data_IF_246237401298
#
_entry.id   IF_246237401298
#
_cell.length_a   1.000
_cell.length_b   1.000
_cell.length_c   1.000
_cell.angle_alpha   90.00
_cell.angle_beta   90.00
_cell.angle_gamma   90.00
#
_symmetry.space_group_name_H-M   'P 1'
#
loop_
_entity.id
_entity.type
_entity.pdbx_description
1 polymer ?
#
# COMPACT_ATOMS: atom_id res chain seq x y z
N UNK A 1 10.52 -19.16 -36.05
CA UNK A 1 9.25 -18.47 -35.84
C UNK A 1 8.02 -19.05 -35.08
N UNK A 2 7.98 -19.91 -35.20
CA UNK A 2 7.26 -20.83 -33.88
C UNK A 2 7.49 -20.08 -32.27
N UNK A 3 9.18 -20.04 -31.79
CA UNK A 3 8.81 -19.57 -30.58
C UNK A 3 8.82 -18.18 -30.27
N UNK A 4 9.03 -17.27 -31.07
CA UNK A 4 8.44 -15.63 -31.38
C UNK A 4 6.86 -15.61 -30.61
N UNK A 5 6.19 -16.03 -31.56
CA UNK A 5 4.57 -16.37 -30.83
C UNK A 5 4.04 -17.03 -30.06
N UNK A 6 4.64 -17.75 -29.06
CA UNK A 6 5.22 -18.76 -27.72
C UNK A 6 5.71 -17.26 -26.88
N UNK A 7 6.81 -16.65 -27.33
CA UNK A 7 7.39 -15.42 -26.34
C UNK A 7 6.85 -14.57 -26.81
N UNK A 8 6.00 -14.05 -27.51
CA UNK A 8 5.11 -12.83 -27.20
C UNK A 8 3.44 -12.94 -26.42
N UNK A 9 3.35 -14.57 -26.71
CA UNK A 9 2.08 -15.06 -26.03
C UNK A 9 2.39 -15.00 -24.37
N UNK A 10 3.48 -15.31 -23.95
CA UNK A 10 4.16 -15.32 -22.79
C UNK A 10 4.07 -13.76 -22.18
N UNK A 11 5.07 -13.15 -22.63
CA UNK A 11 4.98 -11.64 -22.52
C UNK A 11 3.75 -10.64 -22.08
N UNK A 12 2.41 -11.41 -23.11
CA UNK A 12 1.41 -10.42 -22.64
C UNK A 12 0.43 -11.29 -21.76
N UNK A 13 0.68 -12.00 -21.67
CA UNK A 13 0.22 -13.06 -19.91
C UNK A 13 0.48 -12.39 -19.23
N UNK A 14 1.97 -11.81 -19.05
CA UNK A 14 2.66 -11.47 -17.69
C UNK A 14 2.11 -10.49 -17.61
N UNK A 15 2.08 -9.55 -18.55
CA UNK A 15 1.57 -8.07 -18.43
C UNK A 15 0.54 -7.81 -18.56
N UNK A 16 -0.55 -8.58 -18.66
CA UNK A 16 -2.01 -8.63 -18.21
C UNK A 16 -2.09 -8.85 -16.78
N UNK A 17 -0.98 -10.24 -16.03
CA UNK A 17 -1.27 -10.74 -15.06
C UNK A 17 -0.77 -9.89 -14.30
N UNK A 18 0.43 -8.72 -14.41
CA UNK A 18 0.77 -7.89 -13.62
C UNK A 18 -0.49 -6.45 -13.78
N UNK A 19 -1.44 -6.09 -14.68
CA UNK A 19 -2.25 -5.14 -14.70
C UNK A 19 -3.25 -5.90 -13.67
N UNK A 20 -4.00 -6.74 -13.77
CA UNK A 20 -4.75 -7.54 -13.02
C UNK A 20 -4.52 -7.14 -11.72
N UNK A 21 -3.65 -8.14 -11.38
CA UNK A 21 -2.52 -8.15 -9.66
C UNK A 21 -2.62 -6.49 -9.22
N UNK A 22 -2.17 -5.61 -10.35
CA UNK A 22 -2.21 -4.25 -9.94
C UNK A 22 -3.98 -2.87 -9.47
N UNK A 23 -4.48 -3.82 -10.74
CA UNK A 23 -5.74 -3.21 -10.51
C UNK A 23 -6.70 -3.31 -9.63
N UNK A 24 -6.33 -4.83 -9.00
CA UNK A 24 -7.08 -5.79 -7.56
C UNK A 24 -6.27 -5.00 -6.48
N UNK A 25 -5.08 -4.50 -6.64
CA UNK A 25 -4.16 -4.12 -5.49
C UNK A 25 -4.81 -2.14 -4.89
N UNK A 26 -4.82 -1.56 -6.32
CA UNK A 26 -6.11 -0.90 -6.00
C UNK A 26 -7.22 -0.80 -5.39
N UNK A 27 -7.85 -1.81 -6.17
CA UNK A 27 -9.02 -1.95 -5.09
C UNK A 27 -9.40 -2.16 -3.94
N UNK A 28 -8.32 -2.76 -3.91
CA UNK A 28 -8.17 -3.01 -2.09
C UNK A 28 -7.92 -2.16 -1.31
N UNK A 29 -7.39 -1.05 -2.08
CA UNK A 29 -6.84 -0.11 -0.81
C UNK A 29 -5.81 -0.21 -0.03
N UNK A 30 -4.35 -1.40 -1.06
CA UNK A 30 -3.42 -1.69 -0.14
C UNK A 30 -2.41 -0.64 0.06
N UNK A 31 -2.41 0.46 -0.70
CA UNK A 31 -1.97 1.59 -0.75
C UNK A 31 -2.43 2.62 -0.05
N UNK A 32 -3.51 1.90 1.12
CA UNK A 32 -3.98 3.56 1.79
C UNK A 32 -3.49 3.29 3.34
N UNK A 33 -2.20 2.54 3.50
CA UNK A 33 -2.05 2.56 4.89
C UNK A 33 -0.93 2.79 4.64
N UNK A 34 -0.66 4.47 4.53
CA UNK A 34 0.71 5.30 4.35
C UNK A 34 1.15 5.68 5.50
N UNK A 35 0.21 5.48 6.65
CA UNK A 35 0.54 6.56 7.91
C UNK A 35 1.60 5.64 8.48
N UNK A 36 2.46 6.50 8.63
CA UNK A 36 4.13 5.65 9.05
C UNK A 36 3.97 6.03 10.98
N UNK A 37 4.16 5.28 11.89
CA UNK A 37 4.06 5.08 13.12
C UNK A 37 4.87 6.87 13.64
N UNK A 38 5.90 7.11 12.92
CA UNK A 38 6.57 8.90 13.38
C UNK A 38 5.33 9.80 13.02
N UNK A 39 4.98 9.81 11.70
CA UNK A 39 3.71 10.45 11.25
C UNK A 39 2.86 10.55 12.43
N UNK A 40 2.16 9.63 13.11
CA UNK A 40 1.23 9.16 14.49
C UNK A 40 1.89 9.77 15.51
N UNK A 41 3.09 9.23 15.85
CA UNK A 41 3.52 9.95 17.09
C UNK A 41 3.91 11.65 17.23
N UNK A 42 4.27 12.33 15.88
CA UNK A 42 4.19 13.32 16.32
C UNK A 42 2.77 13.94 16.47
N UNK A 43 1.91 13.54 15.77
CA UNK A 43 0.11 14.69 16.50
C UNK A 43 -0.72 13.67 17.58
N UNK A 44 0.16 12.77 17.81
CA UNK A 44 -1.02 12.35 19.46
C UNK A 44 0.23 13.24 20.25
N UNK A 45 1.45 13.36 19.89
CA UNK A 45 2.31 14.27 20.98
C UNK A 45 1.91 15.92 20.96
N UNK A 46 0.70 16.11 20.36
CA UNK A 46 0.09 17.48 20.42
C UNK A 46 -1.65 17.89 20.86
N UNK A 47 -2.03 16.36 20.72
CA UNK A 47 -3.26 16.27 21.36
C UNK A 47 -2.70 15.58 22.92
N UNK A 48 -1.71 15.20 23.49
CA UNK A 48 -1.46 15.63 25.07
C UNK A 48 -1.22 16.77 25.67
N UNK A 49 -2.64 17.95 25.70
CA UNK A 49 -2.35 18.44 26.58
C UNK A 49 -2.89 18.07 27.99
N UNK A 50 -1.85 18.44 28.76
CA UNK A 50 -2.11 17.69 30.21
C UNK A 50 -3.28 17.71 30.99
N UNK A 51 -3.59 16.60 31.08
CA UNK A 51 -4.93 16.48 31.97
C UNK A 51 -4.12 16.18 33.41
N UNK A 52 -4.06 17.12 34.10
CA UNK A 52 -4.33 17.06 35.16
C UNK A 52 -4.07 15.78 36.76
N UNK A 53 -2.93 16.55 37.63
CA UNK A 53 -2.46 15.44 38.34
C UNK A 53 -3.64 15.44 39.38
N UNK A 54 -3.82 13.59 39.72
CA UNK A 54 -5.08 13.55 41.35
C UNK A 54 -4.24 12.56 42.10
N UNK A 55 -3.45 13.14 42.81
CA UNK A 55 -2.62 12.39 43.97
C UNK A 55 -3.80 11.17 44.34
N UNK A 56 -3.41 9.96 43.98
CA UNK A 56 -3.46 9.21 45.15
C UNK A 56 -1.67 8.69 45.86
#
# INVERSE_FOLDING_TARGET
MEVMFVLVGASLVVAGGFLVAFLWALRRGQFDDLDTPAMRALFESKMKSPKHRSNR
#
